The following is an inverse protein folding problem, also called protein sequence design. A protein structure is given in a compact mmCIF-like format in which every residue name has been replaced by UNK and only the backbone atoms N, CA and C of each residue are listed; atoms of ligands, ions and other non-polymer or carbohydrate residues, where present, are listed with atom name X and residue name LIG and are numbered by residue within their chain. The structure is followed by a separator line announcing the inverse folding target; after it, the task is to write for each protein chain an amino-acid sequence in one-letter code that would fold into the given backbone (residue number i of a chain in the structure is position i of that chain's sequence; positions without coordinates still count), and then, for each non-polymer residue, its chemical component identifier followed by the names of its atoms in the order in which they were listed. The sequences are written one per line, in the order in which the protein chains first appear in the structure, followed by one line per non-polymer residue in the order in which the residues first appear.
data_IF_557520941055
#
_entry.id   IF_557520941055
#
_cell.length_a   1.000
_cell.length_b   1.000
_cell.length_c   1.000
_cell.angle_alpha   90.00
_cell.angle_beta   90.00
_cell.angle_gamma   90.00
#
_symmetry.space_group_name_H-M   'P 1'
#
loop_
_entity.id
_entity.type
_entity.pdbx_description
1 polymer ?
#
# COMPACT_ATOMS: atom_id res chain seq x y z
N UNK A 1 -2.33 -14.55 16.84
CA UNK A 1 -0.38 -14.70 17.01
C UNK A 1 -0.34 -14.76 15.60
N UNK A 2 1.02 -13.70 16.01
CA UNK A 2 1.83 -13.51 14.77
C UNK A 2 3.10 -14.33 14.56
N UNK A 3 3.18 -15.25 13.92
CA UNK A 3 4.18 -16.48 14.24
C UNK A 3 5.76 -15.75 13.64
N UNK A 4 5.76 -14.60 12.66
CA UNK A 4 7.28 -14.24 11.99
C UNK A 4 6.65 -12.68 12.17
N UNK A 5 7.68 -11.56 12.05
CA UNK A 5 7.19 -10.26 12.10
C UNK A 5 8.78 -9.94 11.06
N UNK A 6 8.21 -10.10 9.53
CA UNK A 6 9.14 -9.53 8.98
C UNK A 6 9.06 -8.02 8.32
N UNK A 7 10.45 -7.82 7.92
CA UNK A 7 10.32 -5.83 7.98
C UNK A 7 9.85 -5.48 6.80
N UNK A 8 8.61 -6.60 6.22
CA UNK A 8 8.07 -5.96 4.97
C UNK A 8 7.37 -6.59 4.25
N UNK A 9 6.16 -5.59 3.72
CA UNK A 9 4.98 -6.50 2.62
C UNK A 9 5.67 -7.69 2.39
N UNK A 10 6.93 -7.61 1.42
CA UNK A 10 7.24 -8.26 0.22
C UNK A 10 7.80 -9.88 1.34
N UNK A 11 8.69 -9.65 2.62
CA UNK A 11 9.00 -10.32 3.48
C UNK A 11 7.93 -11.19 3.77
N UNK A 12 7.00 -10.87 4.61
CA UNK A 12 5.14 -11.06 4.87
C UNK A 12 4.67 -12.44 3.30
N UNK A 13 4.70 -11.56 2.31
CA UNK A 13 4.40 -12.66 1.54
C UNK A 13 4.84 -13.70 1.01
N UNK A 14 6.36 -13.94 0.83
CA UNK A 14 7.66 -14.82 0.82
C UNK A 14 7.31 -16.03 1.94
N UNK A 15 6.89 -15.43 3.42
CA UNK A 15 6.80 -16.13 4.40
C UNK A 15 5.52 -16.87 4.51
N UNK A 16 4.48 -16.13 4.08
CA UNK A 16 2.59 -16.87 3.58
C UNK A 16 2.98 -17.99 2.80
N UNK A 17 3.72 -17.02 1.39
CA UNK A 17 2.90 -17.82 0.05
C UNK A 17 4.67 -19.34 -0.21
N UNK A 18 5.69 -18.59 0.35
CA UNK A 18 6.50 -19.67 0.01
C UNK A 18 6.69 -21.34 0.77
N UNK A 19 6.50 -20.28 2.12
CA UNK A 19 7.19 -21.38 3.21
C UNK A 19 5.89 -21.51 4.05
N UNK A 20 4.59 -21.44 3.89
CA UNK A 20 3.65 -21.94 4.18
C UNK A 20 3.44 -21.68 5.75
N UNK A 21 3.77 -20.30 6.46
CA UNK A 21 3.43 -19.90 7.81
C UNK A 21 2.78 -18.83 7.90
N UNK A 22 1.62 -19.28 8.32
CA UNK A 22 0.28 -18.17 8.81
C UNK A 22 -0.95 -18.95 8.24
N UNK A 23 -2.30 -18.12 8.53
CA UNK A 23 -3.73 -19.12 8.21
C UNK A 23 -3.90 -17.90 7.00
N UNK A 24 -3.62 -16.57 7.24
CA UNK A 24 -3.69 -15.29 6.33
C UNK A 24 -2.70 -14.00 6.89
N UNK A 25 -2.80 -13.48 5.28
CA UNK A 25 -1.66 -12.41 4.99
C UNK A 25 -2.78 -11.00 4.32
N UNK A 26 -2.21 -10.22 5.95
CA UNK A 26 -2.75 -8.70 5.53
C UNK A 26 -1.62 -8.23 4.67
N UNK A 27 -2.24 -7.54 3.35
CA UNK A 27 -1.30 -7.25 2.36
C UNK A 27 -1.88 -6.35 1.27
N UNK A 28 -0.92 -5.08 0.82
CA UNK A 28 -1.85 -4.60 0.37
C UNK A 28 -2.47 -5.27 -1.38
N UNK A 29 -3.34 -4.50 -2.11
CA UNK A 29 -4.48 -5.18 -3.12
C UNK A 29 -3.43 -5.48 -4.16
N UNK A 30 -2.52 -4.16 -4.53
CA UNK A 30 -1.55 -4.40 -5.87
C UNK A 30 -0.69 -5.74 -5.53
N UNK A 31 -0.25 -6.43 -4.43
CA UNK A 31 0.42 -7.54 -3.69
C UNK A 31 -0.30 -8.47 -4.42
N UNK A 32 -1.54 -8.69 -3.99
CA UNK A 32 -2.38 -9.99 -4.86
C UNK A 32 -2.42 -10.38 -6.14
N UNK A 33 -2.12 -9.24 -6.81
CA UNK A 33 -2.22 -9.80 -8.54
C UNK A 33 -0.58 -10.42 -8.64
N UNK A 34 0.38 -10.19 -8.23
CA UNK A 34 1.67 -10.55 -8.29
C UNK A 34 1.92 -11.88 -7.50
N UNK A 35 1.34 -11.99 -6.48
CA UNK A 35 1.18 -13.31 -5.33
C UNK A 35 0.40 -14.49 -6.83
N UNK A 36 -0.98 -14.14 -7.10
CA UNK A 36 -1.80 -14.97 -8.28
C UNK A 36 -0.84 -15.19 -9.00
N UNK A 37 0.28 -14.42 -9.87
CA UNK A 37 0.68 -14.09 -11.50
C UNK A 37 2.24 -15.06 -10.85
N UNK A 38 2.97 -15.09 -10.25
CA UNK A 38 4.07 -15.43 -9.65
C UNK A 38 4.07 -17.15 -8.73
N UNK A 39 3.19 -16.72 -8.07
CA UNK A 39 3.31 -17.85 -6.56
C UNK A 39 2.67 -18.59 -6.51
N UNK A 40 1.48 -19.00 -7.93
CA UNK A 40 0.66 -19.92 -7.73
C UNK A 40 -0.75 -19.50 -7.12
N UNK A 41 -1.70 -18.47 -7.65
CA UNK A 41 -2.83 -18.37 -7.08
C UNK A 41 -3.78 -18.86 -6.67
N UNK A 42 -3.79 -20.25 -7.37
CA UNK A 42 -5.11 -20.98 -7.59
C UNK A 42 -5.23 -22.08 -5.67
N UNK A 43 -3.69 -21.16 -4.94
CA UNK A 43 -4.46 -22.23 -3.90
C UNK A 43 -4.70 -20.93 -2.35
N UNK A 44 -4.72 -19.70 -3.06
CA UNK A 44 -4.98 -19.12 -2.09
C UNK A 44 -6.71 -17.86 -2.52
N UNK A 45 -7.40 -17.85 -1.40
CA UNK A 45 -8.47 -16.82 -1.78
C UNK A 45 -8.38 -15.52 -1.40
N UNK A 46 -8.26 -14.67 -2.19
CA UNK A 46 -8.76 -12.77 -1.99
C UNK A 46 -10.09 -12.56 -1.11
N UNK A 47 -9.74 -12.57 0.18
CA UNK A 47 -10.55 -12.01 1.09
C UNK A 47 -10.88 -10.16 1.13
N UNK A 48 -11.65 -9.95 0.59
CA UNK A 48 -12.00 -8.57 1.00
C UNK A 48 -12.71 -8.09 2.02
N UNK A 49 -12.77 -7.52 3.46
CA UNK A 49 -13.25 -7.14 4.33
C UNK A 49 -14.06 -6.35 4.02
N UNK A 50 -15.14 -6.46 5.13
CA UNK A 50 -16.11 -4.79 4.79
C UNK A 50 -15.69 -3.77 5.23
N UNK A 51 -14.66 -3.23 5.68
CA UNK A 51 -13.86 -2.15 5.62
C UNK A 51 -12.47 -1.97 5.69
N UNK A 52 -12.08 -1.11 5.21
CA UNK A 52 -10.76 -1.45 5.34
C UNK A 52 -9.56 -0.14 4.87
N UNK A 53 -8.81 0.43 5.17
CA UNK A 53 -8.26 1.75 5.08
C UNK A 53 -7.84 2.65 3.79
N UNK A 54 -7.78 3.30 3.92
CA UNK A 54 -7.61 3.94 2.49
C UNK A 54 -5.85 4.25 2.52
N UNK A 55 -4.82 3.08 1.45
CA UNK A 55 -3.41 3.50 1.80
C UNK A 55 -3.00 4.55 0.73
N UNK A 56 -2.85 5.54 1.14
CA UNK A 56 -1.76 6.50 -0.32
C UNK A 56 -0.20 6.51 -0.01
N UNK A 57 0.02 6.68 -1.47
CA UNK A 57 1.50 5.97 -1.69
C UNK A 57 1.70 7.53 -2.24
N UNK A 58 2.44 8.60 -1.44
CA UNK A 58 2.38 9.78 -1.44
C UNK A 58 3.96 10.06 -2.03
N UNK A 59 4.33 10.79 -2.66
CA UNK A 59 5.44 11.06 -4.10
C UNK A 59 5.67 12.52 -3.54
N UNK A 60 6.87 12.86 -3.88
CA UNK A 60 7.62 14.01 -3.23
C UNK A 60 8.41 14.16 -4.20
N UNK A 61 9.04 15.55 -4.55
CA UNK A 61 10.47 15.96 -5.30
C UNK A 61 11.43 16.34 -3.69
N UNK A 62 12.04 15.69 -3.89
CA UNK A 62 13.36 16.32 -2.30
C UNK A 62 14.32 17.46 -3.43
N UNK A 63 13.85 18.35 -2.74
CA UNK A 63 14.14 19.66 -3.35
C UNK A 63 16.01 20.14 -3.23
N UNK A 64 16.39 19.87 -2.42
CA UNK A 64 17.51 19.93 -1.93
C UNK A 64 18.31 18.78 -2.79
N UNK A 65 18.39 18.18 -3.51
CA UNK A 65 19.09 17.18 -4.96
C UNK A 65 18.60 17.30 -6.25
N UNK A 66 17.40 17.95 -6.23
CA UNK A 66 16.94 18.15 -7.18
C UNK A 66 17.35 19.38 -7.58
N UNK A 67 17.95 20.07 -7.20
CA UNK A 67 18.39 21.79 -7.45
C UNK A 67 20.26 21.33 -7.19
N UNK A 68 20.51 20.10 -6.48
CA UNK A 68 22.19 20.41 -6.31
C UNK A 68 22.27 19.82 -7.61
N UNK A 69 22.01 18.20 -8.10
CA UNK A 69 21.79 17.59 -9.73
C UNK A 69 21.79 18.74 -10.60
N UNK A 70 20.88 19.13 -10.44
CA UNK A 70 19.79 20.36 -11.58
C UNK A 70 19.07 19.72 -12.30
N UNK A 71 18.23 18.88 -11.58
CA UNK A 71 17.22 17.71 -12.34
C UNK A 71 15.97 17.92 -11.69
N UNK A 72 15.91 19.22 -11.58
CA UNK A 72 14.72 19.93 -10.78
C UNK A 72 13.41 19.72 -11.98
N UNK A 73 14.03 20.11 -13.24
CA UNK A 73 12.38 20.40 -14.38
C UNK A 73 12.28 18.71 -14.38
N UNK A 74 12.84 18.10 -15.01
CA UNK A 74 12.91 16.20 -15.40
C UNK A 74 12.06 15.31 -13.92
N UNK A 75 12.44 15.82 -12.79
CA UNK A 75 12.00 15.30 -11.50
C UNK A 75 10.78 15.27 -11.39
N UNK A 76 10.06 17.04 -11.49
CA UNK A 76 8.68 17.83 -11.52
C UNK A 76 8.01 17.11 -12.73
N UNK A 77 8.31 16.79 -13.94
CA UNK A 77 7.72 16.05 -15.07
C UNK A 77 7.62 15.14 -14.93
N UNK A 78 8.35 14.47 -14.10
CA UNK A 78 8.07 12.66 -13.74
C UNK A 78 7.52 12.13 -13.16
N UNK A 79 7.38 13.58 -11.95
CA UNK A 79 5.93 13.23 -10.81
C UNK A 79 4.65 13.60 -11.21
N UNK A 80 4.88 14.98 -12.21
CA UNK A 80 3.25 15.28 -12.67
C UNK A 80 2.77 14.02 -13.71
N UNK A 81 3.38 13.23 -14.39
CA UNK A 81 3.53 12.26 -15.06
C UNK A 81 2.32 11.13 -14.44
N UNK A 82 3.25 10.91 -13.88
CA UNK A 82 2.36 9.57 -12.47
C UNK A 82 0.71 10.15 -12.82
N UNK A 83 -0.07 11.55 -12.78
CA UNK A 83 -1.07 12.19 -12.60
C UNK A 83 -1.71 12.35 -14.50
N UNK A 84 -0.92 12.03 -14.94
CA UNK A 84 -1.42 12.05 -16.30
C UNK A 84 -2.38 10.45 -16.57
N UNK A 85 -3.01 10.68 -17.60
CA UNK A 85 -3.95 9.65 -18.06
C UNK A 85 -3.21 8.19 -18.33
N UNK A 86 -1.76 8.42 -18.91
CA UNK A 86 -1.02 7.33 -19.23
C UNK A 86 -0.66 6.83 -18.10
N UNK A 87 0.03 7.56 -16.96
CA UNK A 87 0.54 6.82 -16.07
C UNK A 87 -0.65 6.68 -15.03
N UNK A 88 -1.93 7.13 -14.58
CA UNK A 88 -2.55 6.72 -14.57
C UNK A 88 -3.35 5.33 -14.94
N UNK A 89 -3.59 5.01 -16.31
CA UNK A 89 -3.51 3.82 -16.48
C UNK A 89 -2.29 2.66 -16.62
N UNK A 90 -1.24 3.23 -16.47
CA UNK A 90 -0.03 2.24 -16.09
C UNK A 90 -0.23 1.84 -14.37
N UNK A 91 -1.05 2.70 -14.11
CA UNK A 91 -1.04 2.26 -12.54
C UNK A 91 -2.21 1.53 -12.19
N UNK A 92 -3.58 1.19 -12.67
CA UNK A 92 -4.44 0.51 -12.81
C UNK A 92 -3.82 -1.00 -13.76
N UNK A 93 -3.15 -1.24 -14.54
CA UNK A 93 -1.99 -2.22 -14.92
C UNK A 93 -1.55 -2.66 -14.00
N UNK A 94 -0.95 -2.24 -13.25
CA UNK A 94 -0.04 -2.61 -11.76
C UNK A 94 -0.98 -2.74 -10.56
N UNK A 95 -2.17 -2.86 -10.71
CA UNK A 95 -3.18 -3.16 -9.87
C UNK A 95 -3.18 -2.31 -8.88
N UNK A 96 -2.82 -0.72 -8.88
CA UNK A 96 -2.97 0.34 -8.18
C UNK A 96 -4.04 1.45 -8.30
N UNK A 97 -5.27 1.21 -7.46
CA UNK A 97 -6.25 1.88 -7.61
C UNK A 97 -5.76 3.45 -8.61
N UNK A 98 -6.45 4.02 -9.36
CA UNK A 98 -6.10 5.44 -10.02
C UNK A 98 -6.76 6.30 -9.03
N UNK A 99 -6.54 7.75 -9.22
CA UNK A 99 -7.17 8.92 -8.53
C UNK A 99 -7.74 9.72 -9.81
N UNK A 100 -7.54 9.23 -10.49
CA UNK A 100 -7.96 10.54 -11.75
C UNK A 100 -9.28 9.30 -12.41
N UNK A 101 -10.36 9.93 -12.06
CA UNK A 101 -12.04 9.55 -12.06
C UNK A 101 -12.00 9.30 -13.38
N UNK A 102 -11.92 9.37 -14.18
CA UNK A 102 -12.07 8.90 -16.07
C UNK A 102 -11.61 7.78 -15.88
N UNK A 103 -10.19 7.57 -15.26
CA UNK A 103 -9.86 6.29 -15.52
C UNK A 103 -10.22 5.32 -14.34
N UNK A 104 -10.12 5.47 -12.91
CA UNK A 104 -10.96 5.05 -12.10
C UNK A 104 -12.25 4.25 -12.65
N UNK A 105 -12.79 4.85 -12.90
CA UNK A 105 -13.94 4.30 -14.01
C UNK A 105 -14.34 3.58 -15.08
N UNK A 106 -12.97 3.23 -15.57
CA UNK A 106 -13.02 2.05 -16.41
C UNK A 106 -11.85 0.95 -16.32
N UNK A 107 -12.13 0.62 -15.00
CA UNK A 107 -11.44 -0.23 -14.04
C UNK A 107 -12.11 -0.97 -12.81
N UNK A 108 -13.48 -0.05 -12.83
CA UNK A 108 -14.58 -0.29 -11.90
C UNK A 108 -14.21 -2.11 -11.59
N UNK A 109 -14.23 -2.89 -12.82
CA UNK A 109 -14.50 -4.12 -12.77
C UNK A 109 -13.13 -4.83 -12.03
N UNK A 110 -12.12 -4.12 -12.43
CA UNK A 110 -10.60 -4.32 -11.70
C UNK A 110 -10.51 -4.77 -9.57
N UNK A 111 -11.33 -3.57 -9.56
CA UNK A 111 -11.46 -2.69 -7.89
C UNK A 111 -12.72 -2.95 -7.51
N UNK A 112 -12.87 -3.95 -6.46
CA UNK A 112 -13.96 -4.39 -5.82
C UNK A 112 -14.38 -2.95 -4.60
N UNK A 113 -15.68 -2.72 -4.91
CA UNK A 113 -15.85 -1.71 -4.02
C UNK A 113 -16.20 -1.77 -2.54
N UNK A 114 -15.43 -0.94 -1.52
CA UNK A 114 -14.76 -1.54 -0.50
C UNK A 114 -15.30 -0.13 0.40
N UNK A 115 -16.01 -0.33 1.58
CA UNK A 115 -16.08 1.09 2.83
C UNK A 115 -14.51 1.20 3.19
N UNK A 116 -13.81 2.60 2.53
CA UNK A 116 -12.82 3.00 3.20
C UNK A 116 -12.70 4.15 3.84
N UNK A 117 -11.81 3.99 5.48
CA UNK A 117 -11.28 5.38 5.79
C UNK A 117 -10.52 5.90 5.36
N UNK A 118 -10.23 7.08 5.81
CA UNK A 118 -9.03 7.82 6.07
C UNK A 118 -8.01 8.02 7.36
N UNK A 119 -6.83 8.09 7.60
CA UNK A 119 -5.96 8.27 8.46
C UNK A 119 -6.53 9.45 8.89
N UNK A 120 -6.92 10.60 8.08
CA UNK A 120 -7.64 11.60 8.89
C UNK A 120 -8.97 11.79 9.31
N UNK A 121 -9.80 10.93 8.95
CA UNK A 121 -11.17 10.81 9.34
C UNK A 121 -11.13 10.22 10.98
N UNK A 122 -10.07 9.22 10.96
CA UNK A 122 -10.56 8.28 11.88
C UNK A 122 -9.60 8.67 13.37
N UNK A 123 -8.06 9.26 12.33
CA UNK A 123 -6.96 9.44 13.85
C UNK A 123 -6.79 10.78 14.00
N UNK A 124 -7.04 11.74 13.02
CA UNK A 124 -6.56 12.91 13.45
C UNK A 124 -5.12 13.30 12.31
N UNK A 125 -4.96 12.21 11.63
CA UNK A 125 -3.68 12.36 10.59
C UNK A 125 -2.29 11.53 10.95
N UNK A 126 -1.73 11.58 9.97
CA UNK A 126 -0.24 11.16 10.33
C UNK A 126 0.29 10.46 11.82
N UNK A 127 0.54 12.10 12.30
CA UNK A 127 1.32 12.46 13.60
C UNK A 127 1.21 12.31 14.28
N UNK A 128 -0.53 12.24 14.75
CA UNK A 128 -1.26 11.26 15.80
C UNK A 128 -1.05 9.93 15.77
N UNK A 129 -1.31 9.63 14.72
CA UNK A 129 -0.98 7.92 14.92
C UNK A 129 0.09 7.29 14.91
N UNK A 130 0.73 8.43 14.28
CA UNK A 130 2.85 8.04 14.42
C UNK A 130 2.97 7.76 16.41
N UNK A 131 2.48 9.00 16.83
CA UNK A 131 2.64 9.49 17.98
C UNK A 131 2.20 7.95 19.19
N UNK A 132 0.84 7.67 18.86
CA UNK A 132 -0.14 6.65 19.56
C UNK A 132 0.45 5.69 19.39
N UNK A 133 0.52 4.93 18.47
CA UNK A 133 0.93 3.88 18.29
C UNK A 133 1.96 3.13 17.44
N UNK A 134 2.88 3.74 17.10
CA UNK A 134 4.08 3.53 16.41
C UNK A 134 5.55 4.28 16.97
N UNK A 135 5.59 5.18 17.76
CA UNK A 135 6.71 5.73 18.39
C UNK A 135 6.97 4.49 19.57
N UNK A 136 8.27 5.21 20.09
CA UNK A 136 8.90 4.07 21.23
C UNK A 136 7.76 4.17 22.47
N UNK A 137 7.27 3.29 22.99
CA UNK A 137 6.95 2.85 24.20
C UNK A 137 5.15 2.67 23.56
N UNK A 138 4.45 2.98 22.21
CA UNK A 138 3.60 3.14 21.58
C UNK A 138 2.72 2.06 22.08
N UNK A 139 1.85 2.09 21.73
CA UNK A 139 0.38 0.69 21.74
C UNK A 139 0.98 -0.56 20.55
N UNK A 140 1.41 -0.14 19.17
CA UNK A 140 2.61 -1.44 19.50
C UNK A 140 3.22 -2.34 20.44
N UNK A 141 4.56 -1.28 20.74
CA UNK A 141 5.13 -2.00 21.52
C UNK A 141 4.61 -2.70 22.85
N UNK A 142 3.50 -2.05 23.34
CA UNK A 142 2.65 -2.63 24.56
C UNK A 142 1.72 -3.95 24.00
N UNK A 143 1.50 -4.09 22.88
CA UNK A 143 0.87 -5.11 22.32
C UNK A 143 2.25 -6.28 22.27
N UNK A 144 3.18 -6.09 21.73
CA UNK A 144 4.30 -7.00 21.75
C UNK A 144 4.48 -7.32 22.56
N UNK A 145 4.77 -6.47 23.25
CA UNK A 145 5.87 -6.79 24.56
C UNK A 145 5.00 -8.24 25.63
N UNK A 146 3.75 -7.73 25.75
CA UNK A 146 2.50 -8.67 26.33
C UNK A 146 2.76 -10.54 26.03
N UNK A 147 3.26 -10.40 25.25
CA UNK A 147 3.12 -12.29 24.80
C UNK A 147 4.42 -12.48 24.60
#
# INVERSE_FOLDING_TARGET
HVPVLDTGGRGATTTFVQRGIGDVLLTFENEVALIKKELGGDQFEVVYPSSSVLAENPVVLVDKFADKHKTRAVAQAYLEYLYSEEGQEIAARHHLRPRLDRIAQRHTADFPQLTMFTVDELFGGWKQVQKVHFNDGGVFDQIYAKN
#
